data_IF_481084665154
#
_entry.id   IF_481084665154
#
_cell.length_a   1.000
_cell.length_b   1.000
_cell.length_c   1.000
_cell.angle_alpha   90.00
_cell.angle_beta   90.00
_cell.angle_gamma   90.00
#
_symmetry.space_group_name_H-M   'P 1'
#
loop_
_entity.id
_entity.type
_entity.pdbx_description
1 polymer ?
#
# COMPACT_ATOMS: atom_id res chain seq x y z
N UNK A 1 4.27 53.19 1.19
CA UNK A 1 4.66 52.40 0.28
C UNK A 1 3.53 51.18 0.49
N UNK A 2 2.76 51.33 0.03
CA UNK A 2 1.95 50.13 0.04
C UNK A 2 2.08 48.91 -1.49
N UNK A 3 2.76 48.13 -1.45
CA UNK A 3 1.96 47.30 -2.42
C UNK A 3 1.49 45.64 -2.43
N UNK A 4 0.62 45.94 -1.69
CA UNK A 4 -0.54 44.23 -1.82
C UNK A 4 -0.05 43.91 -3.54
N UNK A 5 -0.14 42.58 -3.68
CA UNK A 5 -0.41 42.39 -5.08
C UNK A 5 0.63 40.34 -4.58
N UNK A 6 -0.43 39.44 -4.99
CA UNK A 6 -1.65 39.40 -5.59
C UNK A 6 -1.99 37.63 -5.47
N UNK A 7 -2.94 37.22 -4.85
CA UNK A 7 -3.08 35.43 -4.20
C UNK A 7 -3.68 34.91 -5.62
N UNK A 8 -2.50 34.05 -6.60
CA UNK A 8 -2.59 33.76 -7.64
C UNK A 8 -2.98 32.10 -6.72
N UNK A 9 -4.23 31.88 -6.34
CA UNK A 9 -5.19 30.42 -6.28
C UNK A 9 -5.25 29.53 -7.94
N UNK A 10 -4.36 29.11 -7.92
CA UNK A 10 -4.30 28.41 -9.78
C UNK A 10 -5.37 27.24 -9.29
N UNK A 11 -6.25 26.87 -9.77
CA UNK A 11 -7.28 25.92 -9.05
C UNK A 11 -6.91 24.43 -9.27
N UNK A 12 -6.98 23.82 -8.13
CA UNK A 12 -7.10 22.12 -8.34
C UNK A 12 -8.21 22.04 -9.30
N UNK A 13 -8.45 21.67 -10.08
CA UNK A 13 -9.30 21.40 -10.96
C UNK A 13 -8.72 20.47 -11.53
N UNK A 14 -8.49 18.64 -11.45
CA UNK A 14 -8.36 17.57 -12.46
C UNK A 14 -8.21 16.37 -11.33
N UNK A 15 -8.60 15.74 -10.17
CA UNK A 15 -8.60 14.30 -10.84
C UNK A 15 -9.50 13.39 -10.27
N UNK A 16 -11.22 13.54 -10.32
CA UNK A 16 -11.79 13.11 -9.85
C UNK A 16 -12.24 11.45 -10.35
N UNK A 17 -11.36 10.95 -11.00
CA UNK A 17 -10.86 9.59 -10.95
C UNK A 17 -9.89 8.35 -10.38
N UNK A 18 -9.12 9.53 -9.13
CA UNK A 18 -7.55 9.11 -9.05
C UNK A 18 -7.60 8.72 -7.66
N UNK A 19 -9.08 8.47 -7.19
CA UNK A 19 -9.29 8.57 -5.65
C UNK A 19 -8.64 6.93 -4.77
N UNK A 20 -8.01 5.86 -5.58
CA UNK A 20 -8.05 4.41 -4.56
C UNK A 20 -6.61 4.14 -4.73
N UNK A 21 -5.80 5.01 -5.64
CA UNK A 21 -4.44 4.69 -5.52
C UNK A 21 -3.79 5.17 -4.16
N UNK A 22 -3.31 4.35 -2.73
CA UNK A 22 -2.59 5.22 -2.09
C UNK A 22 -0.99 5.57 -2.16
N UNK A 23 -0.59 7.03 -2.13
CA UNK A 23 0.06 7.98 -2.77
C UNK A 23 1.37 7.51 -1.32
N UNK A 24 2.68 7.68 -1.44
CA UNK A 24 3.63 7.69 -0.48
C UNK A 24 3.66 8.84 0.21
N UNK A 25 3.30 9.02 1.34
CA UNK A 25 2.96 9.80 2.09
C UNK A 25 4.91 10.69 2.30
N UNK A 26 5.66 9.76 2.06
CA UNK A 26 6.79 10.41 2.32
C UNK A 26 8.00 10.21 1.41
N UNK A 27 7.39 10.97 0.22
CA UNK A 27 8.31 11.17 -1.04
C UNK A 27 9.39 12.12 -1.18
N UNK A 28 9.29 13.13 0.12
CA UNK A 28 10.17 14.53 -0.41
C UNK A 28 11.93 13.46 0.20
N UNK A 29 12.78 14.28 -0.78
CA UNK A 29 14.26 13.62 -0.66
C UNK A 29 14.72 11.96 -1.09
N UNK A 30 13.70 11.08 -1.79
CA UNK A 30 13.65 9.76 -2.24
C UNK A 30 13.98 9.72 -3.48
N UNK A 31 14.31 8.87 -4.23
CA UNK A 31 15.06 8.82 -5.46
C UNK A 31 13.57 8.35 -6.31
N UNK A 32 13.64 8.93 -7.50
CA UNK A 32 12.56 8.75 -8.21
C UNK A 32 12.05 7.25 -8.62
N UNK A 33 12.74 5.94 -8.78
CA UNK A 33 12.88 4.94 -9.04
C UNK A 33 12.52 3.78 -7.01
N UNK A 34 12.97 4.74 -5.95
CA UNK A 34 12.26 4.18 -4.85
C UNK A 34 11.44 4.69 -4.26
N UNK A 35 10.45 5.99 -4.79
CA UNK A 35 8.97 5.73 -5.11
C UNK A 35 8.21 4.99 -5.74
N UNK A 36 8.55 4.30 -6.72
CA UNK A 36 7.74 4.32 -7.64
C UNK A 36 7.40 3.18 -7.01
N UNK A 37 8.49 2.25 -6.63
CA UNK A 37 8.09 0.71 -6.03
C UNK A 37 7.69 0.95 -4.67
N UNK A 38 7.51 2.00 -3.67
CA UNK A 38 6.89 2.07 -2.71
C UNK A 38 5.22 2.16 -2.80
N UNK A 39 4.73 3.00 -4.03
CA UNK A 39 3.56 3.19 -4.46
C UNK A 39 3.22 1.55 -5.60
N UNK A 40 4.15 0.96 -5.69
CA UNK A 40 3.53 -0.26 -6.16
C UNK A 40 3.12 -1.05 -5.11
N UNK A 41 4.10 -1.41 -4.18
CA UNK A 41 3.92 -2.13 -2.97
C UNK A 41 2.52 -1.61 -2.08
N UNK A 42 2.10 -0.28 -1.87
CA UNK A 42 0.91 -0.12 -1.68
C UNK A 42 0.06 -0.52 -2.24
N UNK A 43 -0.38 0.20 -3.72
CA UNK A 43 -1.21 -0.58 -4.91
C UNK A 43 -1.30 -2.44 -4.80
N UNK A 44 -0.44 -2.80 -4.47
CA UNK A 44 -1.28 -4.29 -4.44
C UNK A 44 -2.18 -5.09 -4.07
N UNK A 45 -3.23 -5.18 -4.44
CA UNK A 45 -3.98 -5.80 -4.30
C UNK A 45 -4.90 -7.03 -2.66
N UNK A 46 -3.30 -7.75 -3.18
CA UNK A 46 -3.05 -8.49 -1.71
C UNK A 46 -3.08 -7.79 -0.03
N UNK A 47 -2.46 -6.55 -0.19
CA UNK A 47 -2.24 -5.64 1.07
C UNK A 47 -3.70 -5.48 1.26
N UNK A 48 -4.26 -5.00 0.26
CA UNK A 48 -5.51 -4.09 0.69
C UNK A 48 -6.69 -5.08 0.93
N UNK A 49 -6.91 -6.46 0.21
CA UNK A 49 -7.44 -7.60 0.87
C UNK A 49 -7.02 -8.14 2.14
N UNK A 50 -5.92 -7.72 2.54
CA UNK A 50 -5.14 -8.35 3.92
C UNK A 50 -5.77 -7.51 4.74
N UNK A 51 -5.88 -6.20 4.99
CA UNK A 51 -6.47 -4.95 5.58
C UNK A 51 -8.03 -5.40 5.94
N UNK A 52 -8.66 -5.60 4.48
CA UNK A 52 -10.03 -6.06 4.70
C UNK A 52 -10.68 -7.29 5.86
N UNK A 53 -9.61 -8.17 5.18
CA UNK A 53 -9.96 -9.46 6.06
C UNK A 53 -9.63 -9.39 7.44
N UNK A 54 -8.83 -8.21 8.27
CA UNK A 54 -8.17 -8.41 9.13
C UNK A 54 -6.67 -9.30 9.13
N UNK A 55 -6.05 -9.22 8.22
CA UNK A 55 -5.20 -9.84 8.23
C UNK A 55 -3.28 -9.25 9.21
N UNK A 56 -2.39 -9.47 9.53
CA UNK A 56 -1.74 -8.56 9.73
C UNK A 56 -0.49 -8.05 8.25
N UNK A 57 -0.02 -9.53 7.22
CA UNK A 57 0.64 -9.16 6.29
C UNK A 57 -0.24 -9.89 4.94
N UNK A 58 0.51 -9.48 3.77
CA UNK A 58 0.16 -10.24 2.45
C UNK A 58 0.68 -11.75 2.82
N UNK A 59 1.35 -12.36 3.44
CA UNK A 59 1.81 -13.29 3.58
C UNK A 59 0.99 -14.48 4.12
N UNK A 60 0.21 -13.65 5.06
CA UNK A 60 -1.56 -14.72 5.47
C UNK A 60 -1.71 -16.06 4.26
N UNK A 61 -2.52 -14.88 3.34
CA UNK A 61 -3.11 -15.66 1.77
C UNK A 61 -1.85 -16.74 1.58
N UNK A 62 -0.52 -16.61 1.85
CA UNK A 62 0.21 -17.79 1.07
C UNK A 62 0.11 -19.25 2.32
N UNK A 63 0.52 -18.75 3.33
CA UNK A 63 0.36 -19.43 4.53
C UNK A 63 -0.40 -20.17 4.40
N UNK A 64 -2.26 -20.01 3.67
CA UNK A 64 -3.29 -20.24 4.02
C UNK A 64 -3.53 -21.48 2.73
N UNK A 65 -2.85 -20.83 1.52
CA UNK A 65 -2.53 -21.65 0.56
C UNK A 65 -1.39 -22.88 0.78
N UNK A 66 -0.76 -22.41 1.49
CA UNK A 66 0.12 -23.64 1.73
C UNK A 66 0.07 -24.58 2.38
N UNK A 67 -1.10 -24.05 3.81
CA UNK A 67 -1.89 -25.30 5.10
C UNK A 67 -2.48 -26.30 4.11
N UNK A 68 -3.64 -25.66 3.05
CA UNK A 68 -4.49 -26.26 2.18
C UNK A 68 -3.69 -27.35 1.45
N UNK A 69 -2.34 -26.89 0.87
CA UNK A 69 -1.81 -27.76 0.04
C UNK A 69 -1.05 -28.94 0.86
N UNK A 70 -0.54 -28.82 1.91
CA UNK A 70 0.76 -29.43 2.03
C UNK A 70 0.37 -29.93 3.61
N UNK A 71 -0.79 -29.19 4.31
CA UNK A 71 -1.30 -29.73 5.52
C UNK A 71 -0.82 -29.52 6.98
N UNK A 72 0.37 -28.47 6.89
CA UNK A 72 1.50 -27.92 7.65
C UNK A 72 1.22 -28.14 9.36
N UNK A 73 -0.08 -27.69 9.26
CA UNK A 73 -0.50 -27.29 10.61
C UNK A 73 -1.25 -28.56 11.10
N UNK A 74 -0.89 -29.92 10.78
CA UNK A 74 -1.63 -30.93 11.56
C UNK A 74 -1.08 -31.11 13.12
N UNK A 75 -2.16 -31.24 13.79
CA UNK A 75 -1.58 -31.76 15.05
C UNK A 75 -1.01 -33.13 15.12
N UNK A 76 0.47 -33.18 15.89
CA UNK A 76 1.21 -34.21 15.92
C UNK A 76 2.54 -33.84 15.23
N UNK A 77 2.77 -32.76 14.63
CA UNK A 77 4.47 -32.65 13.87
C UNK A 77 5.17 -32.48 15.00
N UNK A 78 5.46 -33.20 16.31
CA UNK A 78 6.90 -33.01 17.38
C UNK A 78 7.74 -33.23 16.23
N UNK A 79 8.86 -32.72 16.26
CA UNK A 79 10.66 -32.56 15.64
C UNK A 79 11.18 -32.64 16.71
N UNK A 80 11.82 -34.14 16.78
CA UNK A 80 12.20 -34.67 17.73
C UNK A 80 13.68 -33.86 17.90
#
# INVERSE_FOLDING_TARGET
>A
MVNKSSKSRAGDGQRRGDRMRERVKTARGRKLSSTRWLERQLNDPYVAAAKKDGYRSRAAYKIIEMDDRFKFFKPGGCAI
#
